data_IF_594135297048
#
_entry.id   IF_594135297048
#
_cell.length_a   1.000
_cell.length_b   1.000
_cell.length_c   1.000
_cell.angle_alpha   90.00
_cell.angle_beta   90.00
_cell.angle_gamma   90.00
#
_symmetry.space_group_name_H-M   'P 1'
#
loop_
_entity.id
_entity.type
_entity.pdbx_description
1 polymer ?
#
# COMPACT_ATOMS: atom_id res chain seq x y z
N UNK A 1 -2.60 -19.16 26.95
CA UNK A 1 -1.85 -18.20 26.15
C UNK A 1 -0.68 -18.65 26.66
N UNK A 2 0.25 -19.23 25.56
CA UNK A 2 1.70 -19.54 26.21
C UNK A 2 2.32 -18.25 25.90
N UNK A 3 3.19 -17.81 26.39
CA UNK A 3 4.27 -16.84 26.62
C UNK A 3 5.14 -16.72 25.45
N UNK A 4 5.65 -15.59 24.85
CA UNK A 4 6.10 -15.48 23.84
C UNK A 4 7.29 -15.87 23.40
N UNK A 5 8.07 -15.73 24.97
CA UNK A 5 9.56 -16.51 24.94
C UNK A 5 9.41 -18.07 25.13
N UNK A 6 8.67 -18.62 25.82
CA UNK A 6 8.30 -19.64 26.05
C UNK A 6 8.14 -20.33 24.60
N UNK A 7 7.43 -19.65 23.68
CA UNK A 7 7.23 -20.33 22.17
C UNK A 7 8.25 -20.32 21.47
N UNK A 8 9.28 -19.22 21.68
CA UNK A 8 10.18 -19.11 20.43
C UNK A 8 11.51 -20.19 21.40
N UNK A 9 11.64 -19.79 22.51
CA UNK A 9 12.56 -20.95 23.46
C UNK A 9 12.32 -22.55 23.02
N UNK A 10 10.87 -23.18 22.82
CA UNK A 10 10.27 -24.30 22.56
C UNK A 10 10.80 -24.38 20.79
N UNK A 11 10.59 -23.51 20.38
CA UNK A 11 11.06 -23.43 18.81
C UNK A 11 12.39 -23.68 18.74
N UNK A 12 13.43 -23.02 19.09
CA UNK A 12 14.63 -23.37 19.27
C UNK A 12 15.10 -24.85 19.53
N UNK A 13 14.49 -25.21 21.05
CA UNK A 13 14.72 -26.77 21.07
C UNK A 13 14.72 -27.77 20.22
N UNK A 14 13.43 -27.38 19.48
CA UNK A 14 13.17 -28.19 18.18
C UNK A 14 14.10 -28.17 17.46
N UNK A 15 14.86 -27.12 16.37
CA UNK A 15 15.50 -26.73 16.17
C UNK A 15 17.50 -27.53 15.86
N UNK A 16 17.21 -27.74 17.25
CA UNK A 16 18.59 -28.30 17.98
C UNK A 16 18.20 -29.98 18.21
N UNK A 17 17.13 -30.37 17.89
CA UNK A 17 16.89 -31.83 17.89
C UNK A 17 16.89 -32.25 16.62
N UNK A 18 16.57 -31.26 16.08
CA UNK A 18 16.45 -31.53 14.20
C UNK A 18 18.02 -31.82 13.60
N UNK A 19 18.80 -30.12 14.08
CA UNK A 19 20.24 -30.23 13.74
C UNK A 19 21.08 -31.98 13.98
N UNK A 20 20.52 -32.47 15.41
CA UNK A 20 21.10 -33.64 16.34
C UNK A 20 20.85 -34.62 15.22
N UNK A 21 19.94 -34.82 15.06
CA UNK A 21 19.14 -35.89 14.23
C UNK A 21 19.89 -35.67 12.91
N UNK A 22 20.32 -34.43 12.44
CA UNK A 22 20.97 -34.37 10.97
C UNK A 22 22.08 -34.67 11.10
N UNK A 23 23.03 -34.41 12.25
CA UNK A 23 24.52 -34.35 11.91
C UNK A 23 24.71 -36.17 12.42
N UNK A 24 23.53 -37.27 12.84
CA UNK A 24 23.36 -38.76 13.05
C UNK A 24 23.27 -39.15 11.86
N UNK A 25 22.72 -38.82 11.13
CA UNK A 25 22.38 -39.51 9.25
C UNK A 25 23.33 -39.13 8.62
N UNK A 26 23.83 -37.83 8.99
CA UNK A 26 25.56 -37.80 8.37
C UNK A 26 26.59 -38.14 8.83
N UNK A 27 26.56 -38.70 9.63
CA UNK A 27 27.74 -39.50 10.10
C UNK A 27 27.91 -41.20 9.57
N UNK A 28 26.15 -41.27 9.63
CA UNK A 28 25.71 -42.86 8.85
C UNK A 28 26.23 -42.60 7.42
N UNK A 29 26.14 -41.59 7.04
CA UNK A 29 26.81 -41.33 5.33
C UNK A 29 27.88 -41.43 5.15
N UNK A 30 28.84 -40.85 5.98
CA UNK A 30 30.11 -40.54 5.89
C UNK A 30 30.24 -39.07 5.38
N UNK A 31 29.40 -37.91 5.29
CA UNK A 31 29.29 -37.14 5.27
C UNK A 31 29.46 -36.03 5.69
N UNK A 32 31.12 -36.21 6.31
CA UNK A 32 31.44 -35.21 7.62
C UNK A 32 31.73 -33.80 7.43
N UNK A 33 32.05 -33.60 5.63
CA UNK A 33 32.03 -31.97 5.90
C UNK A 33 31.28 -30.75 6.43
N UNK A 34 30.17 -31.43 6.64
CA UNK A 34 28.87 -30.10 7.22
C UNK A 34 28.73 -30.02 8.48
N UNK A 35 29.44 -30.96 9.13
CA UNK A 35 28.70 -31.42 10.44
C UNK A 35 29.46 -30.48 11.71
N UNK A 36 30.67 -29.44 11.29
CA UNK A 36 30.68 -28.84 12.22
C UNK A 36 30.23 -27.20 12.01
N UNK A 37 29.19 -27.54 10.68
CA UNK A 37 28.44 -26.44 10.97
C UNK A 37 26.89 -26.04 11.32
N UNK A 38 26.57 -27.90 11.45
CA UNK A 38 25.47 -27.87 12.28
C UNK A 38 25.92 -27.78 14.16
N UNK A 39 27.40 -28.40 14.13
CA UNK A 39 27.11 -28.06 15.34
C UNK A 39 27.44 -26.65 16.17
N UNK A 40 28.44 -25.89 15.41
CA UNK A 40 28.09 -24.20 15.25
C UNK A 40 26.73 -24.22 15.51
N UNK A 41 25.42 -24.26 14.41
CA UNK A 41 24.47 -23.74 14.26
C UNK A 41 23.65 -24.22 15.87
N UNK A 42 23.64 -25.43 16.55
CA UNK A 42 23.62 -26.16 17.72
C UNK A 42 24.17 -24.86 18.72
N UNK A 43 25.18 -24.65 18.48
CA UNK A 43 26.05 -23.92 19.92
C UNK A 43 25.32 -22.11 20.04
N UNK A 44 25.13 -21.90 18.67
CA UNK A 44 24.11 -20.81 18.28
C UNK A 44 22.95 -20.21 19.27
N UNK A 45 21.95 -21.60 19.20
CA UNK A 45 21.23 -21.63 19.37
C UNK A 45 21.23 -21.65 20.94
N UNK A 46 22.03 -22.68 21.41
CA UNK A 46 21.96 -22.96 22.72
C UNK A 46 22.46 -22.12 23.50
N UNK A 47 23.33 -21.08 23.34
CA UNK A 47 23.69 -19.55 23.82
C UNK A 47 22.55 -18.33 23.72
N UNK A 48 21.45 -18.58 22.44
CA UNK A 48 19.92 -17.76 22.28
C UNK A 48 19.35 -18.07 23.59
N UNK A 49 19.14 -19.57 23.69
CA UNK A 49 18.27 -20.47 24.81
C UNK A 49 18.77 -19.56 26.06
N UNK A 50 20.49 -19.51 26.32
CA UNK A 50 20.53 -19.43 27.38
C UNK A 50 20.16 -17.72 28.28
N UNK A 51 20.55 -17.01 26.54
CA UNK A 51 20.15 -15.29 26.90
C UNK A 51 18.99 -15.51 27.69
N UNK A 52 17.98 -15.86 26.43
CA UNK A 52 16.48 -15.97 26.70
C UNK A 52 16.15 -16.56 28.03
N UNK A 53 16.61 -17.45 28.89
CA UNK A 53 16.33 -17.74 30.28
C UNK A 53 16.70 -16.88 31.46
N UNK A 54 17.99 -16.37 31.30
CA UNK A 54 18.77 -15.64 31.86
C UNK A 54 18.15 -13.43 31.85
N UNK A 55 16.76 -13.52 30.45
CA UNK A 55 16.77 -12.38 30.64
C UNK A 55 16.93 -11.36 29.54
N UNK A 56 18.42 -11.67 29.42
CA UNK A 56 18.98 -10.85 28.76
C UNK A 56 18.75 -10.53 27.16
N UNK A 57 17.49 -11.31 26.23
CA UNK A 57 16.67 -11.18 25.03
C UNK A 57 15.30 -10.40 25.71
N UNK A 58 15.32 -10.03 26.96
CA UNK A 58 13.90 -9.70 27.15
C UNK A 58 13.33 -8.23 26.39
N UNK A 59 13.95 -7.48 25.95
CA UNK A 59 13.63 -6.64 25.40
C UNK A 59 13.41 -6.57 23.68
N UNK A 60 13.14 -8.22 23.61
CA UNK A 60 13.20 -8.85 21.61
C UNK A 60 11.87 -9.25 22.33
N UNK A 61 11.28 -9.63 23.25
CA UNK A 61 9.93 -10.01 23.68
C UNK A 61 8.94 -8.88 23.75
N UNK A 62 9.72 -7.71 24.40
CA UNK A 62 8.73 -6.37 24.44
C UNK A 62 8.07 -5.92 23.04
N UNK A 63 6.90 -5.63 22.71
CA UNK A 63 5.86 -5.66 21.73
C UNK A 63 6.03 -4.19 21.69
N UNK A 64 6.97 -3.66 20.82
CA UNK A 64 7.86 -2.04 20.77
C UNK A 64 6.84 -1.90 19.45
N UNK A 65 5.40 -2.29 18.90
CA UNK A 65 4.82 -1.60 18.48
C UNK A 65 4.40 -0.56 19.14
N UNK A 66 5.07 0.82 19.36
CA UNK A 66 4.53 2.06 19.63
C UNK A 66 4.10 2.57 18.21
N UNK A 67 2.70 2.62 18.17
CA UNK A 67 2.72 3.52 16.45
C UNK A 67 3.10 4.85 16.90
N UNK A 68 4.35 5.54 16.55
CA UNK A 68 4.53 6.64 16.38
C UNK A 68 3.76 7.12 15.73
N UNK A 69 3.23 8.48 16.31
CA UNK A 69 2.55 9.12 15.47
C UNK A 69 2.87 9.70 14.45
N UNK A 70 2.11 10.27 13.50
CA UNK A 70 2.86 11.14 12.26
C UNK A 70 3.54 12.44 12.76
N UNK A 71 4.14 12.60 12.51
CA UNK A 71 4.99 13.86 13.02
C UNK A 71 4.31 15.37 12.51
N UNK A 72 3.74 15.14 11.31
CA UNK A 72 3.01 15.80 11.04
C UNK A 72 1.22 15.78 10.84
N UNK A 73 0.58 15.99 11.14
CA UNK A 73 -1.09 15.79 10.61
C UNK A 73 -1.82 17.20 10.75
N UNK A 74 -2.13 17.30 9.29
CA UNK A 74 -3.19 18.04 8.38
C UNK A 74 -4.40 17.89 8.90
N UNK A 75 -5.35 18.92 9.44
CA UNK A 75 -6.45 18.76 9.42
C UNK A 75 -7.65 19.11 8.39
N UNK A 76 -8.01 18.34 7.25
CA UNK A 76 -8.88 18.62 6.27
C UNK A 76 -9.84 19.44 6.47
N UNK A 77 -10.43 19.21 7.71
CA UNK A 77 -11.68 19.86 8.00
C UNK A 77 -11.56 21.30 8.57
N UNK A 78 -9.78 21.89 9.18
CA UNK A 78 -9.70 23.02 9.33
C UNK A 78 -9.04 23.58 8.35
N UNK A 79 -8.92 23.31 6.73
CA UNK A 79 -8.21 23.96 6.02
C UNK A 79 -9.71 24.44 5.27
N UNK A 80 -9.45 25.72 4.61
CA UNK A 80 -9.99 26.64 3.83
C UNK A 80 -10.07 25.83 2.23
N UNK A 81 -11.27 25.99 1.48
CA UNK A 81 -11.07 25.41 0.59
C UNK A 81 -10.25 25.73 -0.81
N UNK A 82 -9.54 26.57 -0.98
CA UNK A 82 -8.79 26.79 -1.65
C UNK A 82 -6.58 26.04 -0.87
N UNK A 83 -7.11 26.18 0.30
CA UNK A 83 -5.91 25.46 0.28
C UNK A 83 -6.04 23.75 0.99
N UNK A 84 -7.20 23.29 0.71
CA UNK A 84 -7.28 22.05 0.71
C UNK A 84 -7.30 21.72 -0.97
N UNK A 85 -8.08 22.55 -1.74
CA UNK A 85 -7.39 21.84 -3.23
C UNK A 85 -6.19 21.47 -3.75
N UNK A 86 -5.66 22.80 -2.80
CA UNK A 86 -4.02 22.68 -3.69
C UNK A 86 -3.26 21.72 -2.66
N UNK A 87 -3.32 20.77 -1.60
CA UNK A 87 -2.89 19.83 -0.94
C UNK A 87 -3.46 19.13 -1.75
N UNK A 88 -4.57 18.73 -2.29
CA UNK A 88 -5.29 17.33 -2.86
C UNK A 88 -4.90 17.51 -4.00
N UNK A 89 -5.11 18.49 -4.93
CA UNK A 89 -4.41 18.42 -6.36
C UNK A 89 -2.93 18.29 -6.50
N UNK A 90 -2.05 18.48 -5.58
CA UNK A 90 -0.82 18.27 -5.48
C UNK A 90 -0.08 16.80 -4.93
N UNK A 91 -1.46 16.31 -4.26
CA UNK A 91 -0.80 14.76 -3.74
C UNK A 91 -1.23 13.82 -5.04
N UNK A 92 -1.71 13.90 -6.11
CA UNK A 92 -2.92 13.46 -7.05
C UNK A 92 -1.74 13.73 -8.50
N UNK A 93 -0.93 14.46 -8.47
CA UNK A 93 -0.51 15.10 -9.56
C UNK A 93 0.97 13.69 -10.37
N UNK A 94 1.51 13.77 -11.45
CA UNK A 94 0.67 14.23 -12.20
C UNK A 94 -0.48 13.85 -13.01
N UNK A 95 -1.63 14.65 -13.37
CA UNK A 95 -3.16 13.98 -14.18
C UNK A 95 -2.88 14.04 -15.43
N UNK A 96 -3.50 13.17 -16.21
CA UNK A 96 -3.78 13.65 -17.80
C UNK A 96 -5.31 14.55 -17.59
N UNK A 97 -4.83 15.04 -18.77
CA UNK A 97 -5.45 16.43 -19.14
C UNK A 97 -6.36 15.69 -20.34
N UNK A 98 -7.75 16.12 -20.25
CA UNK A 98 -8.24 15.68 -21.86
C UNK A 98 -9.44 16.61 -22.03
N UNK A 99 -9.93 16.93 -23.39
CA UNK A 99 -10.97 18.37 -23.68
C UNK A 99 -12.55 17.11 -23.80
N UNK A 100 -13.21 17.21 -22.79
CA UNK A 100 -14.49 16.67 -23.28
C UNK A 100 -15.47 17.57 -24.14
N UNK A 101 -15.61 16.90 -25.09
CA UNK A 101 -16.72 17.65 -26.11
C UNK A 101 -18.25 16.94 -25.82
N UNK A 102 -19.51 17.71 -26.00
CA UNK A 102 -20.39 17.33 -25.65
C UNK A 102 -21.65 18.42 -26.78
N UNK A 103 -22.60 17.70 -26.67
CA UNK A 103 -24.09 17.90 -27.55
C UNK A 103 -25.15 18.10 -26.62
N UNK A 104 -25.94 19.68 -26.50
CA UNK A 104 -26.94 19.63 -26.26
C UNK A 104 -28.69 19.57 -26.85
N UNK A 105 -29.18 19.06 -26.36
CA UNK A 105 -30.31 18.84 -26.77
C UNK A 105 -30.87 19.58 -28.79
N UNK A 106 -30.64 21.28 -27.64
CA UNK A 106 -30.57 22.10 -29.27
C UNK A 106 -29.61 21.96 -30.11
N UNK A 107 -28.41 20.86 -30.16
CA UNK A 107 -27.44 21.25 -30.69
C UNK A 107 -26.66 22.20 -30.64
N UNK A 108 -26.42 22.91 -29.29
CA UNK A 108 -25.36 23.52 -28.71
C UNK A 108 -24.38 22.92 -28.59
N UNK A 109 -22.94 23.35 -28.86
CA UNK A 109 -21.95 22.27 -29.21
C UNK A 109 -20.63 23.25 -27.71
N UNK A 110 -20.46 22.37 -26.41
CA UNK A 110 -19.52 22.33 -25.35
C UNK A 110 -18.28 21.85 -25.24
N UNK A 111 -17.45 22.22 -24.91
CA UNK A 111 -15.80 21.51 -25.12
C UNK A 111 -15.40 22.56 -23.55
N UNK A 112 -14.98 20.98 -22.65
CA UNK A 112 -14.50 21.47 -21.61
C UNK A 112 -13.29 20.90 -21.03
N UNK A 113 -12.08 21.14 -21.05
CA UNK A 113 -10.99 20.77 -19.96
C UNK A 113 -11.58 19.86 -18.86
N UNK A 114 -10.81 18.51 -18.52
CA UNK A 114 -11.05 17.85 -17.20
C UNK A 114 -9.98 17.07 -17.00
N UNK A 115 -9.47 17.18 -15.60
CA UNK A 115 -7.87 16.49 -15.22
C UNK A 115 -8.56 15.68 -13.96
N UNK A 116 -10.00 15.62 -13.95
CA UNK A 116 -10.01 14.08 -13.12
C UNK A 116 -10.22 13.07 -13.59
N UNK A 117 -10.10 12.71 -14.93
CA UNK A 117 -10.36 11.39 -15.99
C UNK A 117 -9.24 10.32 -15.61
N UNK A 118 -9.91 9.44 -15.22
CA UNK A 118 -9.33 8.19 -14.31
C UNK A 118 -10.01 6.68 -14.97
N UNK A 119 -9.10 5.89 -14.74
CA UNK A 119 -9.46 4.38 -15.47
C UNK A 119 -10.63 3.82 -14.15
N UNK A 120 -11.62 3.18 -14.40
CA UNK A 120 -12.12 2.52 -13.10
C UNK A 120 -12.80 0.78 -13.61
N UNK A 121 -12.76 0.67 -14.91
CA UNK A 121 -12.22 -0.68 -15.27
C UNK A 121 -12.06 -1.38 -17.21
N UNK A 122 -11.34 -2.21 -17.01
CA UNK A 122 -10.92 -2.74 -18.16
C UNK A 122 -11.95 -3.55 -18.62
N UNK A 123 -12.35 -4.40 -18.16
CA UNK A 123 -13.61 -4.99 -18.87
C UNK A 123 -14.90 -5.24 -17.94
N UNK A 124 -15.77 -4.72 -18.05
CA UNK A 124 -16.16 -3.61 -19.13
C UNK A 124 -15.30 -2.55 -19.61
N UNK A 125 -15.02 -1.72 -20.18
CA UNK A 125 -13.53 -0.21 -20.49
C UNK A 125 -14.45 0.30 -19.68
N UNK A 126 -14.59 1.00 -18.44
CA UNK A 126 -14.45 2.29 -18.09
C UNK A 126 -14.10 3.54 -17.62
N UNK A 127 -14.06 4.69 -17.59
CA UNK A 127 -13.62 5.89 -17.69
C UNK A 127 -14.48 6.55 -15.87
N UNK A 128 -13.92 7.32 -15.21
CA UNK A 128 -14.62 7.64 -14.39
C UNK A 128 -13.94 9.19 -14.06
N UNK A 129 -15.15 10.27 -14.09
CA UNK A 129 -15.01 11.41 -14.02
C UNK A 129 -15.62 12.28 -13.14
N UNK A 130 -14.82 13.48 -12.99
CA UNK A 130 -16.01 14.51 -11.65
C UNK A 130 -16.44 15.65 -12.19
N UNK A 131 -17.91 15.61 -12.47
CA UNK A 131 -17.85 17.11 -12.91
C UNK A 131 -18.47 17.63 -12.04
N UNK A 132 -18.50 19.05 -11.84
CA UNK A 132 -18.28 19.88 -10.53
C UNK A 132 -19.86 20.33 -10.98
N UNK A 133 -20.61 20.73 -9.97
CA UNK A 133 -21.68 21.99 -9.84
C UNK A 133 -20.63 23.14 -9.67
N UNK A 134 -21.40 24.65 -10.12
CA UNK A 134 -20.80 25.49 -10.05
C UNK A 134 -21.44 26.22 -8.75
N UNK A 135 -20.86 27.47 -8.10
CA UNK A 135 -21.59 27.77 -6.97
C UNK A 135 -22.38 28.55 -7.09
N UNK A 136 -23.06 28.56 -8.27
CA UNK A 136 -24.69 29.19 -8.51
C UNK A 136 -25.67 27.72 -8.97
N UNK A 137 -25.24 26.52 -8.10
CA UNK A 137 -25.85 25.17 -8.18
C UNK A 137 -25.89 25.02 -9.77
N UNK A 138 -25.69 26.03 -10.20
CA UNK A 138 -25.88 24.92 -12.13
C UNK A 138 -25.02 23.70 -12.24
N UNK A 139 -25.28 22.80 -12.72
CA UNK A 139 -24.35 22.12 -13.21
C UNK A 139 -23.39 22.44 -14.55
N UNK A 140 -22.34 22.28 -14.44
CA UNK A 140 -21.67 22.19 -15.59
C UNK A 140 -22.47 21.79 -17.13
N UNK A 141 -22.09 22.77 -18.27
CA UNK A 141 -22.82 22.30 -19.53
C UNK A 141 -22.40 21.15 -19.98
N UNK A 142 -21.11 20.52 -19.49
CA UNK A 142 -20.72 18.96 -19.89
C UNK A 142 -21.73 17.80 -19.33
N UNK A 143 -22.14 18.03 -17.80
CA UNK A 143 -23.09 17.51 -16.96
C UNK A 143 -24.65 17.25 -17.21
N UNK A 144 -24.81 18.61 -18.09
CA UNK A 144 -26.37 18.52 -18.65
C UNK A 144 -25.84 18.06 -19.67
N UNK A 145 -25.32 18.19 -20.26
CA UNK A 145 -25.50 17.29 -21.57
C UNK A 145 -25.43 15.79 -21.82
N UNK A 146 -24.35 15.19 -20.86
CA UNK A 146 -24.20 14.05 -20.57
C UNK A 146 -25.59 13.29 -19.86
N UNK A 147 -26.25 13.98 -19.09
CA UNK A 147 -27.38 13.66 -19.19
C UNK A 147 -28.62 13.68 -19.66
N UNK A 148 -28.69 14.39 -20.66
CA UNK A 148 -29.71 14.73 -21.68
C UNK A 148 -29.57 13.34 -23.00
N UNK A 149 -27.85 14.13 -23.21
CA UNK A 149 -28.04 12.91 -24.62
C UNK A 149 -26.90 11.79 -24.29
N UNK A 150 -26.30 11.48 -23.02
CA UNK A 150 -25.84 10.35 -22.81
C UNK A 150 -24.01 9.98 -23.64
N UNK A 151 -23.69 10.64 -24.63
CA UNK A 151 -22.40 10.65 -25.01
C UNK A 151 -21.68 11.91 -24.76
N UNK A 152 -20.72 11.26 -25.15
CA UNK A 152 -19.23 12.55 -25.43
C UNK A 152 -18.03 11.58 -26.01
N UNK A 153 -17.43 13.02 -26.04
CA UNK A 153 -15.62 12.59 -26.86
C UNK A 153 -14.42 13.51 -25.87
N UNK A 154 -14.20 12.63 -25.46
CA UNK A 154 -12.84 12.53 -24.83
C UNK A 154 -11.37 13.01 -25.64
N UNK A 155 -11.06 13.85 -25.75
CA UNK A 155 -9.63 14.52 -26.75
C UNK A 155 -8.41 13.82 -25.81
N UNK A 156 -7.62 13.42 -25.95
CA UNK A 156 -6.43 13.47 -24.75
C UNK A 156 -5.77 14.67 -25.61
N UNK A 157 -4.82 15.23 -24.37
CA UNK A 157 -4.18 16.41 -24.88
C UNK A 157 -2.86 15.37 -25.05
N UNK A 158 -1.83 16.06 -25.88
CA UNK A 158 -0.31 15.38 -25.73
C UNK A 158 0.20 15.97 -24.35
N UNK A 159 1.40 15.65 -24.22
CA UNK A 159 2.40 16.21 -23.09
C UNK A 159 3.05 17.17 -24.20
N UNK A 160 3.09 18.46 -23.17
CA UNK A 160 3.75 19.58 -23.31
C UNK A 160 5.60 18.96 -23.93
N UNK A 161 6.38 19.40 -24.98
CA UNK A 161 7.54 19.01 -25.13
C UNK A 161 8.44 19.49 -24.20
#
# INVERSE_FOLDING_TARGET
>A
MTDERTTVAAFLKKCNLYAEASIQRKRERDELEDIPKWEAYIEFNQHALEEIANGTLDKWFESNTEHQPPKVRLSVEEMEHVERSIWLNGILSPRPVVVAGTLGEDGGRNFAPLSSVMQGSTSPPYLIASLSIHKDKRPRDTLQNLRSTGTVFLNVMPPTP
#
